data_IF_903359882224
#
_entry.id   IF_903359882224
#
_cell.length_a   1.000
_cell.length_b   1.000
_cell.length_c   1.000
_cell.angle_alpha   90.00
_cell.angle_beta   90.00
_cell.angle_gamma   90.00
#
_symmetry.space_group_name_H-M   'P 1'
#
loop_
_entity.id
_entity.type
_entity.pdbx_description
1 polymer ?
#
# COMPACT_ATOMS: atom_id res chain seq x y z
N UNK A 1 2.81 5.15 2.02
CA UNK A 1 2.49 4.08 3.28
C UNK A 1 2.08 4.96 4.47
N UNK A 2 1.05 4.43 5.20
CA UNK A 2 0.75 5.76 6.69
C UNK A 2 1.50 5.00 7.19
N UNK A 3 2.08 6.01 8.01
CA UNK A 3 2.77 5.52 9.39
C UNK A 3 2.19 6.08 11.03
N UNK A 4 0.71 6.56 10.80
CA UNK A 4 0.17 6.96 12.12
C UNK A 4 -1.19 5.88 11.84
N UNK A 5 -1.01 4.34 11.66
CA UNK A 5 -1.98 3.65 11.43
C UNK A 5 -2.32 3.30 12.97
N UNK A 6 -4.03 3.21 13.17
CA UNK A 6 -4.48 3.21 14.38
C UNK A 6 -4.69 4.82 15.60
N UNK A 7 -4.92 5.75 14.47
CA UNK A 7 -4.86 7.44 14.62
C UNK A 7 -5.63 7.60 15.98
N UNK A 8 -6.97 6.56 15.68
CA UNK A 8 -8.11 6.65 16.55
C UNK A 8 -8.04 5.87 18.00
N UNK A 9 -7.37 4.52 18.30
CA UNK A 9 -6.93 4.09 18.87
C UNK A 9 -5.90 4.10 19.72
N UNK A 10 -6.75 4.44 21.06
CA UNK A 10 -5.97 5.20 22.46
C UNK A 10 -4.58 3.83 22.85
N UNK A 11 -4.96 2.83 22.75
CA UNK A 11 -4.14 1.40 23.27
C UNK A 11 -3.71 1.44 22.43
N UNK A 12 -3.57 1.81 21.03
CA UNK A 12 -2.64 1.78 19.76
C UNK A 12 -1.06 1.34 20.11
N UNK A 13 -0.29 0.11 20.31
CA UNK A 13 1.12 -0.30 20.17
C UNK A 13 1.97 1.05 19.50
N UNK A 14 3.35 0.90 20.01
CA UNK A 14 4.63 1.81 19.43
C UNK A 14 5.52 0.69 19.56
N UNK A 15 6.11 0.40 17.86
CA UNK A 15 5.93 1.71 16.49
C UNK A 15 4.33 1.14 16.28
N UNK A 16 3.88 1.81 15.43
CA UNK A 16 2.29 1.20 15.17
C UNK A 16 2.06 0.62 13.89
N UNK A 17 1.41 0.10 13.65
CA UNK A 17 1.47 -0.64 12.70
C UNK A 17 1.51 -0.50 11.23
N UNK A 18 1.56 0.96 11.25
CA UNK A 18 1.65 1.19 9.92
C UNK A 18 3.19 1.49 9.78
N UNK A 19 3.92 1.80 11.19
CA UNK A 19 5.36 1.90 11.19
C UNK A 19 6.10 0.36 10.73
N UNK A 20 5.50 -0.52 11.66
CA UNK A 20 5.97 -1.89 11.64
C UNK A 20 5.44 -2.29 9.89
N UNK A 21 4.74 -2.46 9.20
CA UNK A 21 4.24 -2.79 7.91
C UNK A 21 5.23 -1.94 6.91
N UNK A 22 5.87 -1.01 6.92
CA UNK A 22 6.55 0.07 6.45
C UNK A 22 8.14 -0.46 6.49
N UNK A 23 8.76 -0.80 7.59
CA UNK A 23 9.56 -1.80 7.78
C UNK A 23 10.11 -3.16 7.18
N UNK A 24 8.79 -4.36 7.34
CA UNK A 24 8.29 -5.26 7.19
C UNK A 24 8.39 -4.88 5.33
N UNK A 25 7.91 -4.41 5.04
CA UNK A 25 7.61 -4.18 3.27
C UNK A 25 9.30 -3.48 3.36
N UNK A 26 10.26 -2.72 3.36
CA UNK A 26 11.15 -2.39 3.32
C UNK A 26 12.41 -3.59 3.27
N UNK A 27 12.10 -4.62 4.35
CA UNK A 27 12.75 -5.23 4.69
C UNK A 27 12.62 -6.52 3.92
N UNK A 28 11.30 -7.01 3.27
CA UNK A 28 11.14 -7.87 1.95
C UNK A 28 11.89 -7.42 0.66
N UNK A 29 11.46 -5.88 0.67
CA UNK A 29 12.27 -5.51 -0.73
C UNK A 29 13.76 -5.54 -1.19
N UNK A 30 14.02 -5.25 0.16
CA UNK A 30 15.78 -5.67 0.30
C UNK A 30 15.92 -7.26 0.26
N UNK A 31 15.24 -8.10 0.67
CA UNK A 31 15.43 -9.23 1.05
C UNK A 31 15.59 -9.57 -0.63
N UNK A 32 14.20 -9.31 -1.67
CA UNK A 32 14.08 -9.87 -3.01
C UNK A 32 14.66 -9.35 -3.89
N UNK A 33 15.97 -8.09 -3.71
CA UNK A 33 16.19 -7.03 -4.40
C UNK A 33 15.54 -6.12 -5.08
N UNK A 34 14.01 -5.83 -5.22
CA UNK A 34 13.13 -4.96 -5.95
C UNK A 34 13.47 -3.79 -5.04
N UNK A 35 14.08 -2.95 -6.41
CA UNK A 35 13.49 -1.63 -6.25
C UNK A 35 12.59 -0.89 -6.58
N UNK A 36 12.07 -0.28 -5.47
CA UNK A 36 10.77 0.41 -5.23
C UNK A 36 11.21 1.47 -4.22
N UNK A 37 10.15 2.56 -4.80
CA UNK A 37 10.11 3.46 -3.54
C UNK A 37 9.31 3.57 -2.33
N UNK A 38 9.67 4.05 -1.77
CA UNK A 38 8.59 3.11 -0.46
C UNK A 38 8.99 4.46 0.76
N UNK A 39 7.93 5.68 0.34
CA UNK A 39 7.31 6.68 0.90
C UNK A 39 6.67 6.27 2.29
N UNK A 40 6.90 6.79 3.06
CA UNK A 40 6.38 7.02 4.80
C UNK A 40 5.84 8.53 4.66
N UNK A 41 4.30 8.56 4.93
CA UNK A 41 3.44 9.58 5.15
C UNK A 41 2.48 9.66 6.79
N UNK A 42 2.65 10.71 6.84
CA UNK A 42 1.50 10.42 8.57
C UNK A 42 0.13 9.71 7.92
N UNK A 43 -0.65 10.16 7.09
CA UNK A 43 -1.95 10.10 7.05
C UNK A 43 -1.97 9.56 5.48
N UNK A 44 -2.84 8.44 4.69
CA UNK A 44 -4.09 8.35 3.87
C UNK A 44 -5.24 8.35 3.45
N UNK A 45 -6.13 8.79 4.94
CA UNK A 45 -7.29 9.23 5.62
C UNK A 45 -8.31 7.92 5.06
N UNK A 46 -7.37 6.41 5.41
CA UNK A 46 -7.96 5.06 5.85
C UNK A 46 -8.60 4.82 6.74
N UNK A 47 -8.88 5.18 7.73
CA UNK A 47 -9.03 5.10 9.36
C UNK A 47 -9.55 3.99 9.66
N UNK A 48 -10.69 3.82 8.57
CA UNK A 48 -12.18 2.94 9.06
C UNK A 48 -11.68 1.44 8.83
N UNK A 49 -10.53 1.42 7.95
CA UNK A 49 -9.52 0.10 7.63
C UNK A 49 -8.27 -0.06 7.70
N UNK A 50 -7.54 0.27 9.06
CA UNK A 50 -6.44 0.31 9.62
C UNK A 50 -6.01 -0.80 9.05
N UNK A 51 -4.55 -1.28 8.41
CA UNK A 51 -3.38 -0.30 8.04
C UNK A 51 -3.51 -0.08 6.13
N UNK A 52 -3.10 1.32 5.97
CA UNK A 52 -2.92 1.52 4.58
C UNK A 52 -1.72 1.74 3.91
N UNK A 53 -1.98 1.52 2.67
CA UNK A 53 -0.68 1.93 1.58
C UNK A 53 -1.64 2.56 0.31
N UNK A 54 -0.51 3.10 -0.58
CA UNK A 54 -1.07 3.51 -1.79
C UNK A 54 -0.15 3.10 -2.63
N UNK A 55 -0.46 2.84 -4.11
CA UNK A 55 0.88 1.96 -4.95
C UNK A 55 0.06 3.29 -6.14
N UNK A 56 1.43 4.31 -6.75
CA UNK A 56 1.35 5.56 -7.35
C UNK A 56 2.39 5.01 -8.62
N UNK A 57 1.73 5.17 -9.93
CA UNK A 57 2.56 5.00 -11.13
C UNK A 57 2.40 6.33 -12.06
N UNK A 58 3.53 6.88 -12.67
CA UNK A 58 3.08 8.10 -13.79
C UNK A 58 2.29 8.06 -14.87
N UNK A 59 1.12 8.27 -14.95
CA UNK A 59 -0.04 8.16 -16.18
C UNK A 59 -0.99 7.14 -15.58
N UNK A 60 -1.23 6.50 -14.36
CA UNK A 60 -1.72 5.59 -13.91
C UNK A 60 -2.44 5.60 -12.80
N UNK A 61 -3.65 5.12 -12.47
CA UNK A 61 -5.01 4.80 -11.73
C UNK A 61 -3.95 4.68 -10.23
N UNK A 62 -4.64 5.58 -9.54
CA UNK A 62 -3.85 5.38 -7.99
C UNK A 62 -4.93 4.08 -7.06
N UNK A 63 -4.02 3.34 -6.59
CA UNK A 63 -4.54 1.75 -5.91
C UNK A 63 -4.09 2.34 -4.75
N UNK A 64 -5.44 2.22 -3.59
CA UNK A 64 -5.40 2.03 -2.41
C UNK A 64 -5.82 0.51 -1.85
N UNK A 65 -4.60 -0.06 -0.92
CA UNK A 65 -4.79 -0.86 -0.06
C UNK A 65 -5.08 -0.83 1.40
N UNK A 66 -6.02 -1.35 1.78
CA UNK A 66 -6.40 -1.26 3.41
C UNK A 66 -6.30 -2.73 4.14
N UNK A 67 -6.42 -2.30 5.43
CA UNK A 67 -6.10 -3.39 6.77
C UNK A 67 -5.03 -4.44 5.88
N UNK A 68 -4.06 -3.45 5.76
CA UNK A 68 -2.62 -4.24 5.56
C UNK A 68 -2.08 -4.84 6.95
N UNK A 69 -1.62 -5.88 7.05
CA UNK A 69 -0.84 -6.40 8.38
C UNK A 69 0.87 -6.99 7.58
N UNK A 70 1.78 -7.20 8.26
CA UNK A 70 3.38 -7.19 7.80
C UNK A 70 3.50 -8.91 7.16
N UNK A 71 2.61 -9.19 7.49
CA UNK A 71 2.57 -10.83 6.42
C UNK A 71 2.30 -10.73 5.17
N UNK A 72 1.64 -9.21 4.41
CA UNK A 72 0.98 -8.49 3.53
C UNK A 72 2.75 -8.14 2.59
N UNK A 73 3.54 -7.80 3.29
CA UNK A 73 4.49 -7.18 2.27
C UNK A 73 5.10 -7.55 1.26
N UNK A 74 5.29 -9.40 0.92
CA UNK A 74 5.52 -9.75 -0.16
C UNK A 74 4.32 -9.40 -1.39
N UNK A 75 3.16 -9.78 -1.31
CA UNK A 75 2.19 -9.33 -1.64
C UNK A 75 1.28 -8.05 -2.73
N UNK A 76 1.75 -7.04 -1.35
CA UNK A 76 1.94 -5.70 -2.04
C UNK A 76 3.07 -5.60 -2.70
N UNK A 77 4.26 -6.08 -2.62
CA UNK A 77 5.55 -5.57 -3.62
C UNK A 77 5.16 -6.50 -5.36
N UNK A 78 4.24 -7.62 -5.01
CA UNK A 78 3.88 -8.45 -6.33
C UNK A 78 3.32 -7.14 -6.95
N UNK A 79 1.83 -6.68 -6.16
CA UNK A 79 1.16 -5.86 -6.88
C UNK A 79 1.99 -4.68 -7.35
N UNK A 80 2.76 -3.62 -6.36
CA UNK A 80 3.51 -2.89 -6.98
C UNK A 80 4.29 -3.13 -8.34
N UNK A 81 5.26 -4.56 -8.45
CA UNK A 81 5.36 -4.55 -9.87
C UNK A 81 4.80 -4.82 -11.23
N UNK A 82 3.26 -5.37 -10.75
CA UNK A 82 2.36 -5.52 -11.78
C UNK A 82 1.44 -4.03 -11.86
N UNK A 83 1.77 -3.30 -10.97
CA UNK A 83 1.56 -2.01 -11.60
C UNK A 83 2.05 -1.02 -12.15
N UNK A 84 3.38 -1.81 -11.64
CA UNK A 84 4.46 -1.04 -12.52
C UNK A 84 4.53 -1.34 -14.14
N UNK A 85 4.35 -2.43 -14.23
CA UNK A 85 4.57 -3.33 -15.22
C UNK A 85 3.35 -2.85 -16.78
N UNK A 86 2.06 -2.93 -16.28
CA UNK A 86 0.74 -2.71 -16.66
C UNK A 86 0.38 -1.41 -17.03
N UNK A 87 -0.41 -1.42 -18.32
CA UNK A 87 -1.10 -0.22 -18.24
C UNK A 87 -2.34 0.64 -17.66
N UNK A 88 -2.97 -0.78 -16.66
CA UNK A 88 -4.14 -0.93 -15.86
C UNK A 88 -4.24 -1.94 -14.81
N UNK A 89 -4.38 -2.08 -13.91
CA UNK A 89 -4.95 -3.54 -13.37
C UNK A 89 -5.71 -3.49 -13.08
N UNK A 90 -6.25 -4.86 -13.49
CA UNK A 90 -7.94 -5.89 -13.72
C UNK A 90 -7.74 -6.59 -12.04
N UNK A 91 -8.70 -7.17 -12.17
CA UNK A 91 -8.81 -8.05 -10.69
C UNK A 91 -8.14 -9.12 -10.74
N UNK A 92 -7.83 -9.78 -11.65
CA UNK A 92 -6.98 -10.57 -11.96
C UNK A 92 -5.31 -10.61 -11.35
N UNK A 93 -5.20 -8.98 -11.96
CA UNK A 93 -3.84 -8.85 -11.10
C UNK A 93 -3.45 -8.58 -9.83
N UNK A 94 -4.58 -8.54 -9.00
CA UNK A 94 -4.66 -8.20 -7.43
C UNK A 94 -4.45 -10.02 -7.19
N UNK A 95 -3.36 -9.50 -6.13
CA UNK A 95 -3.17 -11.24 -5.29
C UNK A 95 -4.50 -11.45 -4.49
N UNK A 96 -4.25 -13.01 -4.52
CA UNK A 96 -5.59 -13.12 -3.74
C UNK A 96 -5.84 -12.92 -2.30
N UNK A 97 -4.84 -12.52 -1.36
CA UNK A 97 -4.83 -12.15 -0.33
C UNK A 97 -5.55 -10.62 -0.13
N UNK A 98 -5.16 -9.89 -1.37
CA UNK A 98 -5.36 -8.36 -1.33
C UNK A 98 -6.80 -7.56 -1.91
N UNK A 99 -7.35 -9.08 -2.92
CA UNK A 99 -8.41 -8.57 -3.36
C UNK A 99 -9.92 -7.96 -3.17
N UNK A 100 -10.19 -8.19 -1.92
CA UNK A 100 -11.07 -7.76 -0.74
C UNK A 100 -10.53 -6.11 0.01
N UNK A 101 -9.28 -5.91 -0.37
CA UNK A 101 -8.60 -5.07 0.37
C UNK A 101 -7.86 -4.06 -0.67
N UNK A 102 -8.38 -4.24 -2.16
CA UNK A 102 -7.70 -3.28 -2.86
C UNK A 102 -8.78 -2.44 -3.67
N UNK A 103 -8.75 -0.99 -3.76
CA UNK A 103 -9.62 -0.29 -4.58
C UNK A 103 -8.77 0.71 -5.26
N UNK A 104 -8.90 0.78 -6.82
CA UNK A 104 -8.77 1.71 -7.75
C UNK A 104 -9.67 2.78 -8.03
N UNK A 105 -8.49 3.76 -7.72
CA UNK A 105 -9.46 5.10 -7.81
C UNK A 105 -8.52 5.56 -9.52
N UNK A 106 -9.86 6.14 -10.24
CA UNK A 106 -9.58 6.58 -11.28
C UNK A 106 -9.01 7.56 -11.73
N UNK A 107 -7.16 7.85 -12.12
CA UNK A 107 -6.76 8.96 -12.40
C UNK A 107 -7.40 10.39 -12.29
N UNK A 108 -7.67 10.76 -11.68
CA UNK A 108 -8.00 12.49 -11.90
C UNK A 108 -7.27 13.18 -13.15
N UNK A 109 -7.97 12.90 -14.46
CA UNK A 109 -6.75 13.63 -15.12
C UNK A 109 -6.34 15.44 -15.18
N UNK A 110 -5.88 15.46 -14.92
CA UNK A 110 -5.20 17.00 -14.26
C UNK A 110 -6.29 18.04 -14.39
N UNK A 111 -5.93 18.73 -13.19
CA UNK A 111 -6.40 19.89 -13.37
C UNK A 111 -5.36 20.51 -13.40
N UNK A 112 -4.91 21.28 -14.12
CA UNK A 112 -4.26 22.28 -14.14
C UNK A 112 -4.57 23.90 -13.65
#
# INVERSE_FOLDING_TARGET
>A
MCTTCDRYDLDAPEPSHGARFAAALRQEAERRGVLVAIEAVDCLDGCRSPCNAALRGRGKPLVRLTALTEADAGAVLDLADRHATASGLEAADVPASLRRRTSVLASRRGRR
#
